data_IF_845174151424
#
_entry.id   IF_845174151424
#
_cell.length_a   1.000
_cell.length_b   1.000
_cell.length_c   1.000
_cell.angle_alpha   90.00
_cell.angle_beta   90.00
_cell.angle_gamma   90.00
#
_symmetry.space_group_name_H-M   'P 1'
#
loop_
_entity.id
_entity.type
_entity.pdbx_description
1 polymer ?
#
# COMPACT_ATOMS: atom_id res chain seq x y z
N UNK A 1 -16.60 43.00 49.30
CA UNK A 1 -15.23 42.39 49.06
C UNK A 1 -15.36 41.22 48.26
N UNK A 2 -14.32 41.13 47.66
CA UNK A 2 -14.18 40.66 46.05
C UNK A 2 -14.41 38.96 46.16
N UNK A 3 -14.59 38.74 45.12
CA UNK A 3 -14.82 37.07 44.21
C UNK A 3 -15.02 37.11 42.93
N UNK A 4 -14.23 37.46 41.95
CA UNK A 4 -14.19 37.04 40.33
C UNK A 4 -13.35 35.41 40.95
N UNK A 5 -13.90 34.51 40.52
CA UNK A 5 -13.45 33.39 40.44
C UNK A 5 -13.72 33.33 38.29
N UNK A 6 -11.97 33.12 38.31
CA UNK A 6 -11.78 32.71 37.15
C UNK A 6 -11.85 31.54 35.95
N UNK A 7 -12.69 31.62 35.12
CA UNK A 7 -12.61 30.49 33.79
C UNK A 7 -11.20 31.15 33.45
N UNK A 8 -10.28 29.87 33.53
CA UNK A 8 -9.75 29.69 32.24
C UNK A 8 -8.51 28.48 32.58
N UNK A 9 -8.50 27.62 32.26
CA UNK A 9 -7.22 26.71 31.87
C UNK A 9 -8.51 25.54 31.03
N UNK A 10 -8.23 25.78 29.55
CA UNK A 10 -8.48 24.55 29.35
C UNK A 10 -8.28 24.31 27.61
N UNK A 11 -7.69 25.06 27.10
CA UNK A 11 -7.51 25.63 25.56
C UNK A 11 -5.62 24.70 25.37
N UNK A 12 -5.12 24.73 26.26
CA UNK A 12 -3.55 23.98 26.04
C UNK A 12 -3.58 22.98 25.19
N UNK A 13 -4.51 21.90 25.98
CA UNK A 13 -4.94 20.26 25.58
C UNK A 13 -4.76 20.13 24.04
N UNK A 14 -6.11 21.00 23.60
CA UNK A 14 -6.64 20.81 21.79
C UNK A 14 -5.74 20.82 21.13
N UNK A 15 -4.93 22.66 21.20
CA UNK A 15 -3.74 22.84 19.83
C UNK A 15 -2.94 21.63 19.71
N UNK A 16 -2.35 20.93 20.62
CA UNK A 16 -1.17 20.01 20.64
C UNK A 16 -1.77 18.79 19.90
N UNK A 17 -3.20 18.54 20.23
CA UNK A 17 -3.79 17.09 19.52
C UNK A 17 -3.87 17.45 18.09
N UNK A 18 -4.24 18.62 17.56
CA UNK A 18 -4.45 18.86 16.13
C UNK A 18 -2.88 19.17 15.31
N UNK A 19 -2.06 19.45 16.02
CA UNK A 19 -0.58 19.65 15.32
C UNK A 19 -0.07 18.34 15.19
N UNK A 20 -0.33 17.74 16.42
CA UNK A 20 0.34 15.75 15.82
C UNK A 20 -0.76 14.97 14.62
N UNK A 21 -1.76 15.16 14.32
CA UNK A 21 -2.53 15.13 13.96
C UNK A 21 -2.52 14.94 12.40
N UNK A 22 -2.30 16.44 12.00
CA UNK A 22 -1.43 17.00 10.57
C UNK A 22 -0.49 16.76 10.45
N UNK A 23 0.91 16.53 11.30
CA UNK A 23 2.05 16.08 11.12
C UNK A 23 1.87 14.22 11.47
N UNK A 24 1.08 13.60 11.56
CA UNK A 24 0.66 12.54 11.40
C UNK A 24 0.67 12.31 10.10
N UNK A 25 -0.65 12.51 9.38
CA UNK A 25 -1.13 13.31 8.22
C UNK A 25 -0.24 13.36 7.34
N UNK A 26 1.04 14.17 7.32
CA UNK A 26 1.58 14.86 6.54
C UNK A 26 2.64 12.93 6.48
N UNK A 27 3.39 12.37 7.32
CA UNK A 27 3.76 11.87 7.44
C UNK A 27 3.33 10.41 6.38
N UNK A 28 2.18 10.64 6.86
CA UNK A 28 1.15 9.01 6.04
C UNK A 28 1.38 9.55 4.31
N UNK A 29 1.36 10.75 4.31
CA UNK A 29 1.34 10.87 2.59
C UNK A 29 2.48 11.13 2.08
N UNK A 30 3.65 11.37 2.44
CA UNK A 30 5.11 10.94 2.64
C UNK A 30 5.24 9.20 2.30
N UNK A 31 4.86 8.32 2.85
CA UNK A 31 4.69 6.99 2.59
C UNK A 31 4.22 6.36 1.57
N UNK A 32 4.62 7.06 0.45
CA UNK A 32 3.89 6.50 -0.80
C UNK A 32 4.30 5.25 -1.90
N UNK A 33 3.69 4.95 -2.21
CA UNK A 33 4.51 4.02 -3.77
C UNK A 33 4.04 4.48 -5.03
N UNK A 34 4.78 4.26 -6.01
CA UNK A 34 4.37 4.55 -7.49
C UNK A 34 4.58 2.94 -8.32
N UNK A 35 3.41 2.47 -8.64
CA UNK A 35 3.43 1.55 -9.66
C UNK A 35 3.26 1.96 -11.29
N UNK A 36 4.48 1.80 -11.74
CA UNK A 36 4.12 2.01 -13.35
C UNK A 36 3.92 0.93 -14.29
N UNK A 37 3.05 0.76 -14.71
CA UNK A 37 2.18 -0.55 -15.07
C UNK A 37 2.62 -0.94 -16.23
N UNK A 38 3.37 0.30 -17.61
CA UNK A 38 3.63 0.12 -18.22
C UNK A 38 5.42 -0.44 -18.12
N UNK A 39 6.09 -0.33 -17.00
CA UNK A 39 6.88 -1.35 -16.68
C UNK A 39 6.86 -2.48 -15.65
N UNK A 40 5.35 -2.89 -15.55
CA UNK A 40 5.68 -3.64 -14.49
C UNK A 40 6.60 -3.77 -12.88
N UNK A 41 6.79 -2.08 -12.26
CA UNK A 41 7.47 -1.83 -11.31
C UNK A 41 6.69 -1.52 -10.30
N UNK A 42 7.14 -1.78 -9.08
CA UNK A 42 7.22 -0.38 -7.80
C UNK A 42 8.26 0.16 -7.58
N UNK A 43 7.78 1.38 -7.11
CA UNK A 43 9.05 2.51 -6.83
C UNK A 43 8.42 2.94 -5.48
N UNK A 44 9.53 2.94 -4.03
CA UNK A 44 9.12 3.64 -3.03
C UNK A 44 9.88 5.10 -2.94
N UNK A 45 8.65 6.07 -3.24
CA UNK A 45 8.97 7.17 -3.38
C UNK A 45 9.66 7.98 -2.59
N UNK A 46 9.83 7.57 -1.56
CA UNK A 46 11.09 8.31 -0.07
C UNK A 46 12.57 7.58 -0.78
N UNK A 47 12.87 6.95 -1.27
CA UNK A 47 14.05 6.03 -1.39
C UNK A 47 14.19 6.19 -3.02
N UNK A 48 13.13 5.94 -3.72
CA UNK A 48 13.96 5.99 -5.78
C UNK A 48 14.00 4.21 -5.79
N UNK A 49 13.78 3.72 -4.87
CA UNK A 49 14.11 1.88 -4.78
C UNK A 49 12.96 1.32 -5.33
N UNK A 50 13.10 0.89 -7.05
CA UNK A 50 12.17 0.18 -7.83
C UNK A 50 12.82 -0.93 -8.10
N UNK A 51 11.29 -1.87 -7.86
CA UNK A 51 10.82 -3.41 -7.36
C UNK A 51 10.76 -4.16 -8.75
N UNK A 52 10.24 -5.09 -9.41
CA UNK A 52 10.00 -5.85 -10.35
C UNK A 52 8.50 -6.25 -9.60
N UNK A 53 7.52 -6.39 -10.35
CA UNK A 53 5.74 -6.81 -9.59
C UNK A 53 5.31 -7.63 -10.60
N UNK A 54 4.30 -8.41 -9.90
CA UNK A 54 3.58 -9.42 -11.30
C UNK A 54 1.71 -8.51 -11.01
N UNK A 55 1.64 -7.96 -12.30
CA UNK A 55 0.38 -6.84 -12.34
C UNK A 55 -0.90 -7.27 -13.55
N UNK A 56 -1.64 -7.11 -13.23
CA UNK A 56 -3.11 -7.23 -14.11
C UNK A 56 -2.99 -6.36 -15.20
N UNK A 57 -3.37 -6.65 -16.32
CA UNK A 57 -4.30 -5.84 -17.55
C UNK A 57 -5.36 -4.55 -17.30
N UNK A 58 -6.36 -4.93 -15.90
CA UNK A 58 -6.86 -4.55 -14.82
C UNK A 58 -6.45 -3.72 -13.59
N UNK A 59 -5.31 -3.92 -13.66
CA UNK A 59 -5.01 -3.28 -12.57
C UNK A 59 -5.37 -1.90 -12.39
N UNK A 60 -6.00 -0.95 -11.32
CA UNK A 60 -6.71 0.07 -11.72
C UNK A 60 -5.86 1.23 -11.23
N UNK A 61 -6.28 2.33 -12.11
CA UNK A 61 -4.73 3.78 -12.43
C UNK A 61 -6.11 4.79 -11.43
N UNK A 62 -4.69 5.23 -10.57
CA UNK A 62 -4.77 6.66 -9.81
C UNK A 62 -4.48 6.17 -8.16
N UNK A 63 -4.68 7.61 -7.62
CA UNK A 63 -4.23 7.27 -6.31
C UNK A 63 -5.12 6.54 -4.98
N UNK A 64 -4.48 5.74 -3.90
CA UNK A 64 -5.06 4.79 -3.46
C UNK A 64 -4.69 4.69 -1.90
N UNK A 65 -5.43 4.80 -1.26
CA UNK A 65 -5.42 4.38 0.39
C UNK A 65 -4.89 2.81 0.58
N UNK A 66 -3.91 2.93 1.00
CA UNK A 66 -3.43 0.89 1.69
C UNK A 66 -3.89 0.84 2.88
N UNK A 67 -4.72 -0.35 2.83
CA UNK A 67 -4.89 -0.86 4.35
C UNK A 67 -4.38 -2.17 4.73
N UNK A 68 -3.60 -2.69 5.66
CA UNK A 68 -3.38 -4.12 6.02
C UNK A 68 -4.50 -4.59 6.43
N UNK A 69 -5.28 -6.01 5.73
CA UNK A 69 -6.14 -6.52 6.07
C UNK A 69 -6.30 -7.76 6.58
N UNK A 70 -6.57 -9.08 7.34
CA UNK A 70 -6.53 -10.57 7.65
C UNK A 70 -7.30 -11.13 6.46
N UNK A 71 -6.35 -12.06 6.29
CA UNK A 71 -7.03 -13.10 5.36
C UNK A 71 -6.68 -14.43 5.55
N UNK A 72 -8.06 -15.72 5.75
CA UNK A 72 -7.47 -16.59 5.75
C UNK A 72 -7.23 -17.68 4.21
N UNK A 73 -7.19 -16.49 3.24
CA UNK A 73 -7.24 -17.29 2.34
C UNK A 73 -5.45 -18.02 1.95
N UNK A 74 -5.34 -19.56 1.44
CA UNK A 74 -4.30 -19.49 1.32
C UNK A 74 -3.23 -19.31 0.41
N UNK A 75 -1.81 -19.49 0.75
CA UNK A 75 -0.65 -18.70 -0.17
C UNK A 75 -0.70 -17.11 -0.06
N UNK A 76 -1.52 -16.41 0.80
CA UNK A 76 -1.22 -15.04 0.81
C UNK A 76 -0.34 -14.93 2.28
N UNK A 77 -0.07 -15.71 3.35
CA UNK A 77 0.58 -15.52 4.49
C UNK A 77 -0.12 -14.70 5.36
N UNK A 78 -1.24 -14.63 5.49
CA UNK A 78 -2.39 -14.31 6.30
C UNK A 78 -2.56 -12.90 6.28
N UNK A 79 -1.98 -11.71 5.47
CA UNK A 79 -2.25 -10.49 5.83
C UNK A 79 -2.15 -10.25 3.75
N UNK A 80 -2.79 -9.05 3.37
CA UNK A 80 -3.09 -8.65 1.88
C UNK A 80 -3.06 -6.92 2.17
N UNK A 81 -2.69 -5.97 1.43
CA UNK A 81 -2.69 -4.89 1.35
C UNK A 81 -4.00 -4.08 0.60
N UNK A 82 -5.24 -3.89 0.71
CA UNK A 82 -6.44 -3.82 -0.01
C UNK A 82 -5.71 -2.39 -0.51
N UNK A 83 -6.43 -2.17 -1.59
CA UNK A 83 -6.14 -0.84 -2.08
C UNK A 83 -7.61 0.04 -2.93
N UNK A 84 -8.13 -1.40 -3.62
CA UNK A 84 -9.79 -0.64 -3.89
C UNK A 84 -10.87 -1.80 -3.97
N UNK A 85 -11.69 -1.32 -3.56
CA UNK A 85 -12.84 -2.89 -3.35
C UNK A 85 -13.88 -2.43 -4.80
N UNK A 86 -14.11 -3.48 -5.34
CA UNK A 86 -15.03 -3.12 -6.76
C UNK A 86 -16.04 -4.70 -5.98
N UNK A 87 -17.45 -4.45 -5.76
CA UNK A 87 -18.58 -5.61 -5.86
C UNK A 87 -17.44 -6.51 -4.48
N UNK A 88 -17.35 -7.91 -4.98
CA UNK A 88 -16.87 -8.78 -4.37
C UNK A 88 -15.32 -9.00 -4.80
N UNK A 89 -14.48 -7.99 -5.51
CA UNK A 89 -13.20 -8.12 -5.56
C UNK A 89 -12.13 -6.74 -5.17
N UNK A 90 -11.54 -7.45 -4.23
CA UNK A 90 -10.53 -6.88 -3.75
C UNK A 90 -9.25 -6.85 -4.30
N UNK A 91 -8.93 -5.65 -5.00
CA UNK A 91 -7.66 -5.23 -5.41
C UNK A 91 -6.31 -4.70 -4.41
N UNK A 92 -6.04 -5.90 -3.99
CA UNK A 92 -5.02 -5.85 -3.29
C UNK A 92 -2.99 -5.69 -3.77
N UNK A 93 -2.37 -5.52 -2.72
CA UNK A 93 -0.92 -5.44 -3.08
C UNK A 93 -0.74 -7.17 -2.10
N UNK A 94 0.36 -7.84 -2.75
CA UNK A 94 0.34 -9.30 -1.87
C UNK A 94 1.76 -9.59 -2.57
N UNK A 95 2.01 -10.87 -1.30
CA UNK A 95 3.47 -11.51 -1.70
C UNK A 95 3.10 -12.51 -3.21
N UNK A 96 3.82 -12.96 -3.60
CA UNK A 96 3.70 -13.96 -4.93
C UNK A 96 3.23 -14.60 -4.71
N UNK A 97 1.96 -14.88 -4.88
CA UNK A 97 0.98 -16.53 -4.69
C UNK A 97 1.73 -17.55 -5.62
N UNK A 98 2.34 -18.66 -5.18
CA UNK A 98 2.56 -19.62 -5.57
C UNK A 98 2.01 -21.14 -5.88
N UNK A 99 0.43 -20.77 -5.49
CA UNK A 99 -0.22 -22.33 -5.04
C UNK A 99 -0.65 -23.19 -6.31
N UNK A 100 0.06 -22.46 -7.51
CA UNK A 100 -0.29 -22.94 -8.59
C UNK A 100 1.06 -22.83 -9.59
N UNK A 101 1.81 -23.71 -9.47
CA UNK A 101 3.25 -24.13 -10.18
C UNK A 101 3.34 -23.69 -11.31
N UNK A 102 2.24 -24.33 -12.38
CA UNK A 102 1.91 -24.19 -13.73
C UNK A 102 2.22 -22.85 -14.20
N UNK A 103 1.65 -21.69 -13.50
CA UNK A 103 1.82 -20.32 -13.79
C UNK A 103 3.39 -19.62 -13.34
N UNK A 104 4.53 -20.10 -13.05
CA UNK A 104 5.86 -19.72 -12.62
C UNK A 104 5.88 -18.58 -12.15
N UNK A 105 5.01 -18.22 -11.43
CA UNK A 105 5.24 -16.66 -11.12
C UNK A 105 6.59 -16.33 -10.27
N UNK A 106 7.01 -16.78 -9.32
CA UNK A 106 8.28 -16.71 -8.69
C UNK A 106 9.70 -16.42 -10.07
N UNK A 107 9.29 -17.06 -11.11
CA UNK A 107 10.06 -17.35 -12.78
C UNK A 107 10.12 -15.78 -13.48
N UNK A 108 8.57 -15.61 -13.62
CA UNK A 108 8.10 -14.21 -13.79
C UNK A 108 8.65 -13.13 -13.62
N UNK A 109 8.36 -12.71 -11.96
CA UNK A 109 8.58 -11.36 -11.76
C UNK A 109 9.97 -11.40 -11.64
N UNK A 110 11.14 -12.19 -11.36
CA UNK A 110 12.32 -12.21 -12.12
C UNK A 110 13.01 -12.17 -13.07
N UNK A 111 11.77 -12.15 -14.26
CA UNK A 111 11.97 -12.08 -15.68
C UNK A 111 12.23 -10.37 -16.09
N UNK A 112 13.10 -10.07 -17.08
CA UNK A 112 13.70 -8.56 -17.17
C UNK A 112 12.30 -8.48 -17.97
N UNK A 113 11.29 -8.73 -18.79
CA UNK A 113 10.70 -9.08 -20.06
C UNK A 113 9.65 -8.67 -19.27
N UNK A 114 8.60 -7.44 -19.87
CA UNK A 114 7.88 -6.98 -19.00
C UNK A 114 6.60 -7.80 -19.24
N UNK A 115 6.32 -8.02 -20.56
CA UNK A 115 5.05 -9.05 -20.91
C UNK A 115 4.98 -10.39 -20.10
N UNK A 116 6.03 -10.95 -19.29
CA UNK A 116 6.33 -12.05 -18.45
C UNK A 116 5.14 -11.69 -17.17
N UNK A 117 5.90 -10.14 -16.77
CA UNK A 117 4.94 -10.25 -15.58
C UNK A 117 3.94 -9.57 -15.41
N UNK A 118 2.73 -9.14 -16.73
CA UNK A 118 1.43 -8.73 -16.80
C UNK A 118 0.92 -10.18 -17.10
N UNK A 119 0.04 -10.68 -15.79
CA UNK A 119 -0.67 -11.91 -15.41
C UNK A 119 -1.76 -12.28 -14.57
N UNK A 120 -2.08 -11.52 -13.71
CA UNK A 120 -2.19 -11.27 -12.58
C UNK A 120 -4.29 -10.88 -12.89
N UNK A 121 -5.06 -10.38 -12.34
CA UNK A 121 -6.54 -10.38 -12.72
C UNK A 121 -6.36 -8.87 -11.79
N UNK A 122 -5.52 -8.19 -11.39
CA UNK A 122 -5.31 -6.97 -11.25
C UNK A 122 -4.62 -6.70 -9.90
N UNK A 123 -4.38 -8.20 -8.87
CA UNK A 123 -3.67 -7.23 -8.06
C UNK A 123 -2.64 -7.11 -8.27
N UNK A 124 -1.59 -7.04 -7.66
CA UNK A 124 -0.31 -6.66 -7.45
C UNK A 124 0.74 -7.37 -6.89
N UNK A 125 1.36 -7.84 -7.53
CA UNK A 125 2.39 -9.07 -6.29
C UNK A 125 3.95 -8.53 -6.01
N UNK A 126 3.85 -8.85 -5.29
CA UNK A 126 5.34 -8.44 -4.54
C UNK A 126 6.67 -9.81 -3.90
N UNK A 127 7.60 -9.51 -3.72
CA UNK A 127 8.13 -10.26 -3.41
C UNK A 127 8.57 -10.17 -2.08
N UNK A 128 8.94 -10.97 -1.25
CA UNK A 128 8.36 -10.85 0.67
C UNK A 128 9.37 -9.90 0.82
N UNK A 129 10.33 -9.53 0.82
CA UNK A 129 10.88 -8.67 1.12
C UNK A 129 10.62 -7.08 0.75
N UNK A 130 9.54 -6.74 -0.42
CA UNK A 130 8.89 -5.99 -0.42
C UNK A 130 7.51 -5.55 0.00
N UNK A 131 7.12 -6.23 0.21
CA UNK A 131 5.56 -6.75 1.02
C UNK A 131 6.31 -6.07 2.12
N UNK A 132 7.08 -6.96 2.87
CA UNK A 132 7.43 -6.40 4.38
C UNK A 132 7.58 -4.98 4.46
N UNK A 133 8.13 -4.43 3.79
CA UNK A 133 8.65 -3.00 3.28
C UNK A 133 7.14 -2.16 3.19
N UNK A 134 6.33 -2.74 2.21
CA UNK A 134 5.19 -1.70 2.03
C UNK A 134 3.85 -1.84 3.22
N UNK A 135 4.10 -2.92 3.84
CA UNK A 135 3.56 -2.74 5.47
C UNK A 135 3.50 -1.30 6.22
N UNK A 136 4.57 -0.38 5.97
CA UNK A 136 4.73 0.80 6.63
C UNK A 136 4.45 2.01 5.47
N UNK A 137 3.68 1.85 4.38
CA UNK A 137 3.46 2.62 3.70
C UNK A 137 1.69 2.49 3.72
N UNK A 138 1.46 3.53 3.15
CA UNK A 138 0.12 4.08 3.29
C UNK A 138 -0.75 4.58 1.86
N UNK A 139 -0.06 5.09 0.97
CA UNK A 139 -0.68 5.91 -0.04
C UNK A 139 0.07 4.51 -1.67
N UNK A 140 -0.83 4.40 -2.10
CA UNK A 140 -0.30 3.92 -3.65
C UNK A 140 -1.10 4.56 -4.41
N UNK A 141 -0.25 4.83 -5.12
CA UNK A 141 -0.49 5.47 -6.97
C UNK A 141 0.13 4.63 -8.44
N UNK A 142 -0.93 4.56 -9.02
CA UNK A 142 -0.91 3.66 -10.14
C UNK A 142 -1.20 4.78 -11.28
N UNK A 143 -0.01 3.91 -12.18
CA UNK A 143 0.45 5.27 -13.32
C UNK A 143 0.98 4.22 -14.27
#
# INVERSE_FOLDING_TARGET
MLKRIILGVSLLAGLNSFAAADAAKEYMQRKKVIVNTAKAELCFADDGQCHPVLIGKTTPKGKFDMQLMKTSKPGYGGEVIGFKQEKDFLFALHRVWTLKPSEHRMKRIASDVVSDRIMTNGCINVTDKVYDKLRNYFVLEVI
#
